data_IF_797744490000
#
_entry.id   IF_797744490000
#
_cell.length_a   1.000
_cell.length_b   1.000
_cell.length_c   1.000
_cell.angle_alpha   90.00
_cell.angle_beta   90.00
_cell.angle_gamma   90.00
#
_symmetry.space_group_name_H-M   'P 1'
#
loop_
_entity.id
_entity.type
_entity.pdbx_description
1 polymer ?
#
# COMPACT_ATOMS: atom_id res chain seq x y z
N UNK A 1 -14.34 19.31 -29.15
CA UNK A 1 -12.89 19.55 -29.34
C UNK A 1 -12.55 20.22 -27.25
N UNK A 2 -12.58 19.37 -26.27
CA UNK A 2 -12.16 19.65 -25.15
C UNK A 2 -10.65 20.54 -24.82
N UNK A 3 -10.65 21.52 -25.39
CA UNK A 3 -9.30 22.29 -25.21
C UNK A 3 -9.03 21.98 -23.73
N UNK A 4 -7.53 21.01 -23.65
CA UNK A 4 -7.02 20.71 -22.43
C UNK A 4 -6.43 21.78 -21.16
N UNK A 5 -7.10 22.31 -20.39
CA UNK A 5 -6.77 23.75 -19.85
C UNK A 5 -5.27 24.05 -19.76
N UNK A 6 -5.41 25.08 -19.99
CA UNK A 6 -3.34 25.98 -20.09
C UNK A 6 -2.68 25.66 -19.15
N UNK A 7 -3.19 25.10 -17.69
CA UNK A 7 -2.71 24.73 -16.72
C UNK A 7 -2.24 23.33 -16.84
N UNK A 8 -3.16 22.16 -17.23
CA UNK A 8 -2.09 21.14 -17.64
C UNK A 8 -0.82 21.22 -18.54
N UNK A 9 -0.82 22.28 -19.20
CA UNK A 9 0.46 22.47 -20.00
C UNK A 9 1.58 22.62 -19.47
N UNK A 10 1.10 23.39 -18.32
CA UNK A 10 2.54 23.95 -17.43
C UNK A 10 2.72 22.98 -16.22
N UNK A 11 2.06 22.44 -15.88
CA UNK A 11 2.18 21.24 -15.11
C UNK A 11 2.60 19.88 -15.73
N UNK A 12 2.53 19.61 -17.01
CA UNK A 12 3.17 18.52 -17.91
C UNK A 12 4.66 19.26 -18.08
N UNK A 13 5.08 20.49 -18.21
CA UNK A 13 6.62 20.80 -18.34
C UNK A 13 6.98 20.86 -16.92
N UNK A 14 6.63 20.80 -15.71
CA UNK A 14 7.11 20.69 -14.59
C UNK A 14 7.70 19.21 -14.49
N UNK A 15 6.75 18.69 -15.12
CA UNK A 15 6.99 17.22 -14.37
C UNK A 15 8.25 16.65 -15.51
N UNK A 16 8.35 16.92 -16.48
CA UNK A 16 9.13 17.30 -17.86
C UNK A 16 10.72 17.59 -17.22
N UNK A 17 10.83 18.54 -16.40
CA UNK A 17 11.79 19.30 -15.64
C UNK A 17 11.94 18.41 -14.50
N UNK A 18 11.22 18.09 -14.25
CA UNK A 18 11.57 16.87 -12.38
C UNK A 18 11.62 15.34 -12.67
N UNK A 19 12.09 14.47 -12.01
CA UNK A 19 12.23 13.06 -11.60
C UNK A 19 10.81 12.58 -11.65
N UNK A 20 9.63 13.17 -11.15
CA UNK A 20 8.32 12.50 -11.03
C UNK A 20 7.92 11.56 -12.27
N UNK A 21 7.79 10.31 -12.16
CA UNK A 21 7.56 9.05 -13.12
C UNK A 21 5.63 9.21 -13.15
N UNK A 22 4.62 9.69 -12.42
CA UNK A 22 3.66 9.74 -12.39
C UNK A 22 2.82 10.98 -11.49
N UNK A 23 1.51 11.98 -12.02
CA UNK A 23 1.12 12.52 -11.26
C UNK A 23 -0.22 12.36 -11.30
N UNK A 24 -0.95 12.33 -10.84
CA UNK A 24 -3.09 11.99 -10.50
C UNK A 24 -3.48 13.44 -9.67
N UNK A 25 -4.16 14.53 -10.45
CA UNK A 25 -4.68 15.50 -10.67
C UNK A 25 -5.80 15.24 -10.10
N UNK A 26 -6.29 15.49 -9.04
CA UNK A 26 -8.11 15.40 -8.82
C UNK A 26 -8.87 16.98 -8.80
N UNK A 27 -9.91 17.10 -9.88
CA UNK A 27 -10.57 18.21 -9.85
C UNK A 27 -11.66 17.92 -9.35
N UNK A 28 -13.03 19.24 -9.06
CA UNK A 28 -14.26 18.24 -8.76
C UNK A 28 -15.02 17.74 -9.91
N UNK A 29 -14.58 17.71 -11.28
CA UNK A 29 -15.35 17.31 -12.24
C UNK A 29 -14.67 16.22 -13.29
N UNK A 30 -13.30 16.21 -12.84
CA UNK A 30 -12.11 14.81 -13.43
C UNK A 30 -11.28 14.87 -12.68
N UNK A 31 -10.13 13.59 -13.00
CA UNK A 31 -9.36 12.95 -12.34
C UNK A 31 -8.28 13.02 -13.79
N UNK A 32 -7.15 13.28 -14.15
CA UNK A 32 -6.30 13.39 -14.76
C UNK A 32 -4.80 13.01 -14.09
N UNK A 33 -4.65 11.97 -15.10
CA UNK A 33 -3.03 11.13 -14.72
C UNK A 33 -2.18 11.56 -16.06
N UNK A 34 -1.01 11.49 -14.95
CA UNK A 34 -0.14 12.01 -16.43
C UNK A 34 1.39 10.99 -15.84
N UNK A 35 1.20 10.62 -16.67
CA UNK A 35 2.53 9.28 -16.46
C UNK A 35 3.82 9.79 -17.42
N UNK A 36 4.87 9.56 -17.04
CA UNK A 36 6.01 9.64 -18.16
C UNK A 36 6.42 8.43 -18.37
N UNK A 37 6.83 8.47 -19.93
CA UNK A 37 7.57 7.60 -20.37
C UNK A 37 8.88 7.94 -21.62
N UNK A 38 10.00 7.73 -20.55
CA UNK A 38 11.21 8.26 -20.98
C UNK A 38 11.30 9.20 -21.01
N UNK A 39 11.06 10.75 -21.97
CA UNK A 39 11.59 12.20 -21.79
C UNK A 39 10.18 12.59 -22.28
N UNK A 40 8.79 11.85 -22.73
CA UNK A 40 7.52 12.39 -22.96
C UNK A 40 6.30 11.82 -21.83
N UNK A 41 5.92 13.01 -21.45
CA UNK A 41 4.34 13.12 -20.64
C UNK A 41 3.64 12.81 -21.42
N UNK A 42 2.81 11.94 -21.27
CA UNK A 42 1.66 11.36 -22.05
C UNK A 42 0.42 11.37 -20.83
N UNK A 43 -0.55 11.92 -21.26
CA UNK A 43 -1.69 11.81 -20.75
C UNK A 43 -2.59 10.49 -20.38
N UNK A 44 -2.52 9.63 -19.37
CA UNK A 44 -3.43 9.13 -19.64
C UNK A 44 -4.80 9.12 -19.24
N UNK A 45 -5.39 9.25 -20.20
CA UNK A 45 -6.97 10.14 -20.21
C UNK A 45 -7.83 8.22 -20.19
N UNK A 46 -8.22 8.11 -19.06
CA UNK A 46 -8.82 7.62 -18.50
C UNK A 46 -10.41 7.09 -19.85
N UNK A 47 -11.11 7.87 -20.36
CA UNK A 47 -12.32 8.71 -21.18
C UNK A 47 -12.43 8.18 -22.29
N UNK A 48 -11.50 7.40 -23.10
CA UNK A 48 -12.00 7.02 -24.63
C UNK A 48 -12.24 5.56 -24.23
N UNK A 49 -13.56 5.36 -24.35
CA UNK A 49 -14.04 3.34 -24.57
C UNK A 49 -14.26 3.63 -25.43
N UNK A 50 -13.05 3.47 -26.84
CA UNK A 50 -13.57 2.78 -28.26
C UNK A 50 -14.26 1.95 -28.09
N UNK A 51 -16.02 1.86 -28.11
CA UNK A 51 -16.74 0.72 -27.99
C UNK A 51 -16.98 0.06 -29.20
N UNK A 52 -15.98 -0.47 -30.22
CA UNK A 52 -15.60 -0.95 -31.08
C UNK A 52 -14.16 -1.81 -30.90
N UNK A 53 -13.99 -2.55 -29.69
CA UNK A 53 -12.57 -3.70 -30.01
C UNK A 53 -14.16 -4.78 -29.49
N UNK A 54 -13.62 -6.15 -29.99
CA UNK A 54 -14.91 -7.06 -29.53
C UNK A 54 -13.51 -7.40 -28.09
N UNK A 55 -14.43 -7.16 -26.93
CA UNK A 55 -14.23 -7.46 -25.91
C UNK A 55 -14.16 -8.94 -26.03
N UNK A 56 -12.33 -9.66 -26.11
CA UNK A 56 -12.33 -10.53 -24.94
C UNK A 56 -12.49 -10.81 -23.86
N UNK A 57 -13.40 -11.51 -23.15
CA UNK A 57 -13.12 -11.18 -21.65
C UNK A 57 -12.25 -11.54 -21.28
N UNK A 58 -11.33 -10.66 -20.88
CA UNK A 58 -10.08 -11.24 -20.05
C UNK A 58 -10.45 -11.92 -19.08
N UNK A 59 -9.65 -12.46 -18.38
CA UNK A 59 -10.80 -13.28 -17.48
C UNK A 59 -10.11 -11.96 -16.21
N UNK A 60 -11.32 -11.97 -15.38
CA UNK A 60 -11.32 -11.20 -14.41
C UNK A 60 -10.18 -10.71 -13.96
N UNK A 61 -9.28 -9.94 -13.84
CA UNK A 61 -8.07 -10.35 -13.40
C UNK A 61 -8.25 -10.52 -11.59
N UNK A 62 -8.48 -11.26 -10.74
CA UNK A 62 -8.95 -11.65 -9.60
C UNK A 62 -7.98 -10.65 -8.81
N UNK A 63 -8.62 -9.14 -8.29
CA UNK A 63 -8.26 -8.30 -7.71
C UNK A 63 -7.25 -9.13 -6.48
N UNK A 64 -6.27 -9.12 -6.43
CA UNK A 64 -5.58 -9.80 -5.13
C UNK A 64 -6.46 -9.05 -3.56
N UNK A 65 -7.05 -9.94 -2.91
CA UNK A 65 -7.82 -9.39 -1.88
C UNK A 65 -6.78 -7.69 -1.28
N UNK A 66 -7.64 -7.46 -0.74
CA UNK A 66 -7.39 -5.98 -0.61
C UNK A 66 -6.14 -6.33 0.89
N UNK A 67 -4.78 -6.23 0.88
CA UNK A 67 -3.78 -6.35 1.54
C UNK A 67 -3.96 -5.37 2.49
N UNK A 68 -4.23 -5.27 4.22
CA UNK A 68 -4.05 -4.54 4.81
C UNK A 68 -2.70 -4.56 5.73
N UNK A 69 -2.07 -3.25 6.11
CA UNK A 69 -0.92 -3.80 6.24
C UNK A 69 -0.77 -3.32 8.00
N UNK A 70 -0.47 -3.72 8.60
CA UNK A 70 -0.01 -3.29 9.93
C UNK A 70 1.19 -2.72 10.66
N UNK A 71 1.00 -1.22 10.91
CA UNK A 71 3.02 -0.51 10.98
C UNK A 71 2.85 0.03 12.14
N UNK A 72 4.05 -0.06 12.53
CA UNK A 72 4.45 0.24 14.12
C UNK A 72 3.90 1.58 14.42
N UNK A 73 3.50 1.66 15.68
CA UNK A 73 2.97 2.69 16.23
C UNK A 73 4.37 3.93 16.90
N UNK A 74 5.39 3.27 16.84
CA UNK A 74 6.77 3.83 17.45
C UNK A 74 8.28 3.52 17.11
N UNK A 75 9.04 3.69 17.92
CA UNK A 75 10.35 3.12 17.45
C UNK A 75 10.68 2.48 18.58
N UNK A 76 11.16 1.36 17.86
CA UNK A 76 11.20 0.02 18.69
C UNK A 76 12.16 -1.23 18.27
N UNK A 77 11.88 -2.56 19.10
CA UNK A 77 12.48 -3.56 18.09
C UNK A 77 11.02 -4.47 18.42
N UNK A 78 10.67 -4.90 17.20
CA UNK A 78 9.66 -5.69 17.11
C UNK A 78 9.51 -7.49 17.20
N UNK A 79 9.36 -7.70 18.20
CA UNK A 79 9.29 -9.16 18.29
C UNK A 79 8.19 -9.99 17.90
N UNK A 80 8.52 -11.49 17.51
CA UNK A 80 7.49 -12.07 17.11
C UNK A 80 6.81 -13.07 18.43
N UNK A 81 7.60 -13.21 19.26
CA UNK A 81 7.71 -13.95 20.12
C UNK A 81 7.63 -13.04 21.82
N UNK A 82 6.75 -13.46 22.92
CA UNK A 82 7.17 -12.60 24.14
C UNK A 82 8.29 -13.58 24.62
N UNK A 83 9.41 -12.12 24.89
CA UNK A 83 10.40 -13.07 25.66
C UNK A 83 10.89 -14.07 26.74
N UNK A 84 9.58 -14.00 27.20
CA UNK A 84 9.32 -15.52 28.12
C UNK A 84 8.92 -16.65 27.90
N UNK A 85 8.33 -16.43 26.22
CA UNK A 85 7.35 -17.52 25.88
C UNK A 85 7.78 -17.96 24.04
N UNK A 86 8.56 -18.80 23.72
CA UNK A 86 9.10 -19.21 22.66
C UNK A 86 7.97 -19.57 21.54
N UNK A 87 6.66 -19.49 21.56
CA UNK A 87 5.69 -19.18 20.93
C UNK A 87 5.36 -17.79 20.07
N UNK A 88 5.68 -18.23 18.67
CA UNK A 88 5.32 -16.87 17.99
C UNK A 88 3.71 -16.52 18.29
N UNK A 89 3.40 -15.27 18.18
CA UNK A 89 2.01 -14.54 18.45
C UNK A 89 1.28 -14.65 17.06
N UNK A 90 1.78 -14.83 16.07
CA UNK A 90 1.90 -15.03 14.39
C UNK A 90 2.60 -15.40 13.22
N UNK A 91 1.82 -15.98 12.78
CA UNK A 91 2.67 -16.90 11.44
C UNK A 91 1.64 -16.51 10.37
N UNK A 92 2.48 -16.73 8.89
CA UNK A 92 1.72 -16.93 7.73
C UNK A 92 0.63 -17.74 7.80
N UNK A 93 -0.19 -17.78 7.01
CA UNK A 93 -1.32 -18.30 6.82
C UNK A 93 -2.06 -18.44 8.05
N UNK A 94 -1.92 -18.34 9.24
CA UNK A 94 -2.78 -18.44 10.23
C UNK A 94 -4.07 -17.22 10.52
N UNK A 95 -5.22 -17.44 10.52
CA UNK A 95 -6.32 -16.56 10.81
C UNK A 95 -6.22 -15.55 12.28
N UNK A 96 -6.29 -14.54 12.14
CA UNK A 96 -6.46 -13.22 13.19
C UNK A 96 -7.97 -12.85 12.88
N UNK A 97 -8.06 -12.44 14.68
CA UNK A 97 -9.03 -11.63 14.68
C UNK A 97 -8.43 -9.90 15.08
N UNK A 98 -9.53 -9.20 14.74
CA UNK A 98 -9.14 -7.61 15.25
C UNK A 98 -9.40 -7.59 16.48
N UNK A 99 -7.92 -6.78 16.87
CA UNK A 99 -7.57 -6.81 17.72
C UNK A 99 -6.99 -7.84 18.60
N UNK A 100 -6.37 -8.74 18.18
CA UNK A 100 -5.32 -10.33 18.07
C UNK A 100 -3.88 -9.68 18.02
N UNK A 101 -3.75 -9.81 18.88
CA UNK A 101 -2.01 -9.57 19.10
C UNK A 101 -0.82 -10.77 17.72
N UNK A 102 -0.16 -9.61 17.29
CA UNK A 102 0.64 -10.35 15.60
C UNK A 102 1.87 -10.40 16.63
N UNK A 103 2.39 -9.43 17.67
CA UNK A 103 3.84 -9.27 18.18
C UNK A 103 3.54 -8.19 18.98
N UNK A 104 5.18 -8.13 19.66
CA UNK A 104 4.98 -7.21 20.39
C UNK A 104 6.28 -5.96 19.88
N UNK A 105 6.05 -4.77 20.27
CA UNK A 105 7.23 -3.78 19.99
C UNK A 105 8.34 -3.63 21.16
N UNK A 106 9.38 -3.75 21.51
CA UNK A 106 9.76 -3.54 22.68
C UNK A 106 10.54 -1.68 22.98
N UNK A 107 9.86 -1.04 23.47
CA UNK A 107 10.74 0.39 23.46
C UNK A 107 11.38 0.13 25.06
N UNK A 108 12.87 0.08 24.96
CA UNK A 108 12.93 0.36 26.47
C UNK A 108 12.73 -1.05 27.28
N UNK A 109 12.08 -1.01 28.74
CA UNK A 109 11.55 -1.84 28.99
C UNK A 109 10.84 -2.16 28.88
N UNK A 110 9.59 -1.32 27.94
CA UNK A 110 8.33 -1.31 27.57
C UNK A 110 7.86 -2.48 26.28
N UNK A 111 7.30 -3.21 26.83
CA UNK A 111 6.25 -3.86 25.10
C UNK A 111 5.33 -3.63 25.08
N UNK A 112 4.74 -3.30 24.19
CA UNK A 112 3.70 -2.96 23.70
C UNK A 112 2.85 -3.73 22.78
N UNK A 113 1.45 -4.55 22.75
CA UNK A 113 1.18 -5.17 21.81
C UNK A 113 0.97 -4.98 20.57
N UNK A 114 1.81 -5.52 19.57
CA UNK A 114 1.02 -4.88 17.76
C UNK A 114 -0.45 -5.75 17.87
N UNK A 115 -1.71 -5.39 17.46
CA UNK A 115 -2.60 -5.69 17.14
C UNK A 115 -3.10 -5.44 15.56
N UNK A 116 -3.96 -7.00 15.37
CA UNK A 116 -4.09 -6.69 13.84
C UNK A 116 -5.63 -5.48 13.81
N UNK A 117 -5.72 -4.64 13.21
CA UNK A 117 -6.40 -3.59 12.59
C UNK A 117 -8.14 -3.89 12.18
N UNK A 118 -7.62 -5.14 11.74
CA UNK A 118 -9.29 -6.14 11.22
C UNK A 118 -8.89 -8.03 11.33
N UNK A 119 -9.96 -8.29 11.41
CA UNK A 119 -9.56 -9.85 10.88
C UNK A 119 -9.00 -10.08 9.71
N UNK A 120 -8.54 -11.12 9.46
CA UNK A 120 -7.85 -11.24 8.30
C UNK A 120 -6.98 -12.78 8.73
N UNK A 121 -6.25 -13.02 7.78
CA UNK A 121 -5.42 -14.13 7.64
C UNK A 121 -3.55 -13.29 7.60
N UNK A 122 -2.84 -13.77 8.31
CA UNK A 122 -1.90 -13.26 7.88
C UNK A 122 -0.79 -13.89 6.68
N UNK A 123 -0.86 -12.65 5.91
CA UNK A 123 -0.11 -13.37 4.30
C UNK A 123 1.12 -13.12 4.26
N UNK A 124 2.17 -12.04 5.72
CA UNK A 124 3.70 -12.08 5.56
C UNK A 124 4.02 -11.11 6.80
N UNK A 125 4.90 -11.72 7.44
CA UNK A 125 5.49 -11.08 8.64
C UNK A 125 6.71 -10.36 7.86
N UNK A 126 6.74 -8.94 7.06
CA UNK A 126 7.45 -8.06 6.94
C UNK A 126 9.14 -7.78 7.34
N UNK A 127 9.03 -8.02 8.80
CA UNK A 127 10.18 -7.65 9.45
C UNK A 127 10.27 -8.83 10.40
N UNK A 128 11.97 -8.70 10.44
CA UNK A 128 12.43 -10.41 11.13
C UNK A 128 12.12 -9.94 12.71
N UNK A 129 12.63 -11.05 13.62
CA UNK A 129 12.37 -11.33 15.29
C UNK A 129 13.50 -10.43 15.26
N UNK A 130 13.17 -9.23 16.25
CA UNK A 130 14.20 -8.80 17.25
C UNK A 130 14.86 -7.56 15.88
N UNK A 131 14.27 -7.39 14.98
CA UNK A 131 14.75 -5.90 13.85
C UNK A 131 14.27 -4.64 14.71
N UNK A 132 14.88 -3.76 14.27
CA UNK A 132 14.63 -2.62 14.99
C UNK A 132 14.05 -1.78 14.14
N UNK A 133 13.02 -1.41 14.21
CA UNK A 133 11.66 -0.51 13.61
C UNK A 133 11.51 0.64 13.97
N UNK A 134 10.76 1.54 12.73
CA UNK A 134 10.48 3.29 13.41
C UNK A 134 8.93 3.17 13.09
N UNK A 135 8.50 4.32 13.25
CA UNK A 135 7.16 4.53 13.32
C UNK A 135 6.63 4.71 11.44
N UNK A 136 5.63 3.70 11.79
CA UNK A 136 5.24 3.98 10.57
C UNK A 136 5.41 2.60 9.92
N UNK A 137 6.76 1.71 9.89
CA UNK A 137 7.16 0.56 9.31
C UNK A 137 6.36 -0.65 8.91
N UNK A 138 6.44 -1.37 8.24
CA UNK A 138 5.11 -1.81 7.93
C UNK A 138 5.91 -3.23 8.52
N UNK A 139 5.21 -3.53 9.81
CA UNK A 139 5.56 -5.25 10.55
C UNK A 139 4.72 -6.12 9.78
N UNK A 140 3.07 -6.38 9.49
CA UNK A 140 2.30 -7.50 9.03
C UNK A 140 1.88 -7.12 8.13
N UNK A 141 1.47 -7.92 6.54
CA UNK A 141 0.38 -8.03 6.23
C UNK A 141 -1.12 -9.02 6.04
N UNK A 142 -1.95 -8.06 6.08
CA UNK A 142 -3.08 -9.35 6.15
C UNK A 142 -3.88 -9.02 5.15
N UNK A 143 -3.88 -10.27 4.80
CA UNK A 143 -5.34 -10.36 3.53
C UNK A 143 -6.82 -10.37 4.63
N UNK A 144 -7.07 -9.47 4.24
CA UNK A 144 -8.62 -9.22 4.80
C UNK A 144 -9.78 -10.43 4.44
N UNK A 145 -10.22 -10.38 5.19
CA UNK A 145 -11.68 -11.33 4.80
C UNK A 145 -12.61 -10.78 4.01
#
# INVERSE_FOLDING_TARGET
MRKAPHELREIAGWMAATDIGFLELRMPDAIVRLGRRGDEVVTLDDGQRDDDAPVTPRPAATNPPPLDTVTSASVGVFLHAHPCAPAPFARAGVHVRAGQTLGLLRIGVLLLPVAASRAGTVAALRVEDGATVGYGAALVDLHSL
#
